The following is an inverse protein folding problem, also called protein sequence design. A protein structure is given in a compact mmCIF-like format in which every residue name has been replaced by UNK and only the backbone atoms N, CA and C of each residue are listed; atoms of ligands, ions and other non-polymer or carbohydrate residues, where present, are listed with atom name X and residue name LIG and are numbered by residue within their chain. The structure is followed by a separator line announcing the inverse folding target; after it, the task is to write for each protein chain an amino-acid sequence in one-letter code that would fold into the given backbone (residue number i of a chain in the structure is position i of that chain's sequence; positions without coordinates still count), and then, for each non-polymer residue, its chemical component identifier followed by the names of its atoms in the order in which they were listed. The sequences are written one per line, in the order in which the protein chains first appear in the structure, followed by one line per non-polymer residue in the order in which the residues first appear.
data_IF_751430171687
#
_entry.id   IF_751430171687
#
_cell.length_a   1.000
_cell.length_b   1.000
_cell.length_c   1.000
_cell.angle_alpha   90.00
_cell.angle_beta   90.00
_cell.angle_gamma   90.00
#
_symmetry.space_group_name_H-M   'P 1'
#
loop_
_entity.id
_entity.type
_entity.pdbx_description
1 polymer ?
#
# COMPACT_ATOMS: atom_id res chain seq x y z
N UNK A 1 15.36 -28.76 1.65
CA UNK A 1 15.20 -27.22 1.78
C UNK A 1 15.02 -26.25 0.23
N UNK A 2 15.98 -26.47 -0.85
CA UNK A 2 15.83 -25.69 -2.13
C UNK A 2 14.76 -26.38 -3.11
N UNK A 3 14.26 -27.46 -2.85
CA UNK A 3 13.39 -28.60 -3.37
C UNK A 3 11.89 -27.97 -3.51
N UNK A 4 11.62 -27.11 -2.67
CA UNK A 4 10.29 -26.18 -2.70
C UNK A 4 10.13 -25.55 -3.61
N UNK A 5 8.94 -25.11 -4.85
CA UNK A 5 8.49 -24.03 -5.45
C UNK A 5 8.60 -22.86 -4.51
N UNK A 6 7.86 -23.12 -3.71
CA UNK A 6 7.64 -22.24 -3.07
C UNK A 6 8.39 -21.02 -1.85
N UNK A 7 9.22 -21.88 -1.83
CA UNK A 7 10.77 -21.54 -1.48
C UNK A 7 11.54 -20.61 -2.18
N UNK A 8 12.10 -21.25 -3.22
CA UNK A 8 12.16 -20.40 -4.41
C UNK A 8 11.68 -19.31 -4.72
N UNK A 9 10.38 -19.20 -4.92
CA UNK A 9 9.49 -17.75 -5.12
C UNK A 9 9.76 -17.00 -4.61
N UNK A 10 9.80 -17.49 -2.98
CA UNK A 10 10.08 -16.53 -2.08
C UNK A 10 11.49 -15.80 -1.88
N UNK A 11 12.64 -16.61 -2.07
CA UNK A 11 13.91 -16.15 -2.54
C UNK A 11 14.10 -15.28 -3.22
N UNK A 12 13.29 -15.52 -4.57
CA UNK A 12 13.69 -14.55 -5.76
C UNK A 12 12.24 -13.12 -5.59
N UNK A 13 11.45 -13.83 -5.27
CA UNK A 13 10.71 -11.85 -4.83
C UNK A 13 11.85 -10.95 -3.66
N UNK A 14 12.15 -11.71 -2.45
CA UNK A 14 12.64 -11.39 -1.65
C UNK A 14 14.23 -10.64 -1.77
N UNK A 15 14.59 -11.23 -2.99
CA UNK A 15 15.91 -10.34 -3.20
C UNK A 15 15.60 -9.65 -3.83
N UNK A 16 14.94 -9.36 -5.20
CA UNK A 16 14.64 -8.34 -5.88
C UNK A 16 14.05 -7.08 -5.13
N UNK A 17 13.03 -8.03 -3.75
CA UNK A 17 12.50 -5.93 -2.85
C UNK A 17 13.46 -6.03 -2.37
N UNK A 18 14.34 -6.63 -1.52
CA UNK A 18 15.58 -5.98 -1.05
C UNK A 18 16.21 -5.11 -1.72
N UNK A 19 16.85 -5.07 -2.99
CA UNK A 19 17.49 -4.43 -4.01
C UNK A 19 16.46 -3.15 -4.15
N UNK A 20 15.15 -2.93 -4.47
CA UNK A 20 14.27 -1.75 -5.03
C UNK A 20 14.11 -1.01 -3.54
N UNK A 21 13.87 -1.80 -2.23
CA UNK A 21 13.75 -0.96 -1.07
C UNK A 21 15.36 -0.39 -0.58
N UNK A 22 16.20 -0.76 -0.81
CA UNK A 22 17.33 -0.32 -0.63
C UNK A 22 17.59 0.93 -1.84
N UNK A 23 17.25 0.98 -2.10
CA UNK A 23 17.64 2.36 -3.63
C UNK A 23 16.87 3.29 -3.01
N UNK A 24 15.57 3.12 -2.56
CA UNK A 24 14.11 4.22 -2.45
C UNK A 24 14.49 4.27 -1.23
N UNK A 25 14.56 3.75 -0.48
CA UNK A 25 15.06 3.90 1.07
C UNK A 25 16.06 5.13 1.58
N UNK A 26 17.43 4.82 0.61
CA UNK A 26 18.12 5.87 0.54
C UNK A 26 17.79 7.33 0.19
N UNK A 27 17.31 7.00 -0.96
CA UNK A 27 16.33 8.47 -1.76
C UNK A 27 15.35 9.09 -0.67
N UNK A 28 14.72 8.27 -0.12
CA UNK A 28 13.62 9.02 0.94
C UNK A 28 13.83 9.50 2.34
N UNK A 29 15.45 8.63 2.63
CA UNK A 29 15.96 9.03 4.01
C UNK A 29 16.82 10.61 3.73
N UNK A 30 16.90 10.63 2.76
CA UNK A 30 18.18 11.81 2.49
C UNK A 30 17.05 13.08 1.79
N UNK A 31 16.07 13.28 1.73
CA UNK A 31 14.84 13.99 1.32
C UNK A 31 13.61 14.58 2.51
N UNK A 32 14.38 13.76 3.75
CA UNK A 32 13.54 13.84 5.34
C UNK A 32 11.87 13.79 4.58
N UNK A 33 11.91 12.73 3.80
CA UNK A 33 10.47 12.60 3.37
C UNK A 33 9.74 11.37 4.09
N UNK A 34 10.43 11.05 5.33
CA UNK A 34 10.28 9.64 5.60
C UNK A 34 8.64 9.21 6.34
N UNK A 35 7.55 10.22 6.47
CA UNK A 35 6.32 10.19 6.41
C UNK A 35 5.56 9.54 5.42
N UNK A 36 6.30 10.03 4.01
CA UNK A 36 5.33 9.57 2.96
C UNK A 36 5.71 8.31 2.57
N UNK A 37 6.37 7.53 2.99
CA UNK A 37 6.22 5.94 2.58
C UNK A 37 5.12 5.10 3.72
N UNK A 38 5.16 5.37 4.67
CA UNK A 38 3.77 5.48 6.01
C UNK A 38 2.41 5.72 5.21
N UNK A 39 2.10 7.01 4.53
CA UNK A 39 1.13 7.64 4.40
C UNK A 39 0.53 6.68 2.74
N UNK A 40 1.52 6.33 2.08
CA UNK A 40 1.67 5.50 1.02
C UNK A 40 1.27 4.35 0.83
N UNK A 41 1.46 3.43 2.10
CA UNK A 41 1.10 2.30 2.50
C UNK A 41 -0.22 2.13 2.60
N UNK A 42 -1.28 3.28 3.44
CA UNK A 42 -2.52 3.44 3.90
C UNK A 42 -3.27 3.69 2.88
N UNK A 43 -2.72 4.38 1.89
CA UNK A 43 -3.45 5.27 0.55
C UNK A 43 -3.74 3.58 -0.10
N UNK A 44 -2.42 2.87 -0.22
CA UNK A 44 -2.51 1.35 -1.24
C UNK A 44 -3.94 0.71 -0.47
N UNK A 45 -3.84 0.63 0.78
CA UNK A 45 -4.54 -0.08 1.50
C UNK A 45 -6.25 0.31 1.07
N UNK A 46 -6.47 1.26 1.43
CA UNK A 46 -7.52 2.35 1.23
C UNK A 46 -8.21 1.69 -0.21
N UNK A 47 -7.51 1.84 -1.15
CA UNK A 47 -7.30 1.70 -2.57
C UNK A 47 -7.89 -0.10 -3.19
N UNK A 48 -7.37 -0.88 -2.02
CA UNK A 48 -7.03 -2.53 -2.13
C UNK A 48 -8.67 -2.38 -1.57
N UNK A 49 -8.89 -2.12 -0.57
CA UNK A 49 -9.98 -1.92 0.10
C UNK A 49 -11.64 -1.70 -0.72
N UNK A 50 -11.47 -0.74 -1.57
CA UNK A 50 -12.20 -0.41 -2.28
C UNK A 50 -12.63 -0.83 -3.50
N UNK A 51 -11.24 -1.67 -3.95
CA UNK A 51 -11.43 -3.00 -5.29
C UNK A 51 -12.19 -3.51 -4.49
N UNK A 52 -12.41 -4.09 -3.89
CA UNK A 52 -12.71 -5.08 -3.11
C UNK A 52 -14.53 -4.84 -3.12
N UNK A 53 -14.96 -3.53 -2.70
CA UNK A 53 -16.16 -2.86 -2.78
C UNK A 53 -16.95 -3.00 -3.98
N UNK A 54 -16.04 -2.69 -5.21
CA UNK A 54 -16.19 -2.87 -6.56
C UNK A 54 -16.28 -4.34 -7.71
N UNK A 55 -15.93 -5.35 -6.62
CA UNK A 55 -16.45 -6.61 -6.99
C UNK A 55 -14.90 -7.02 -7.95
N UNK A 56 -13.86 -5.79 -8.02
CA UNK A 56 -12.87 -6.25 -8.98
C UNK A 56 -11.72 -6.98 -8.18
N UNK A 57 -10.69 -7.53 -8.80
CA UNK A 57 -9.34 -7.77 -8.14
C UNK A 57 -8.73 -6.85 -7.16
N UNK A 58 -8.17 -7.15 -6.29
CA UNK A 58 -8.08 -6.01 -5.05
C UNK A 58 -6.52 -5.63 -5.79
N UNK A 59 -5.96 -6.33 -6.31
CA UNK A 59 -4.19 -6.01 -6.76
C UNK A 59 -4.83 -4.73 -8.07
N UNK A 60 -6.17 -4.82 -8.82
CA UNK A 60 -6.52 -3.30 -10.22
C UNK A 60 -6.69 -2.32 -8.83
N UNK A 61 -7.48 -2.53 -8.06
CA UNK A 61 -7.78 -1.24 -7.16
C UNK A 61 -6.79 -0.62 -6.31
N UNK A 62 -5.79 -1.75 -5.91
CA UNK A 62 -4.58 -0.96 -5.38
C UNK A 62 -3.36 -0.09 -6.32
N UNK A 63 -3.20 -1.06 -7.46
CA UNK A 63 -2.76 -0.05 -8.46
C UNK A 63 -3.40 1.07 -9.49
N UNK A 64 -4.45 1.12 -9.41
CA UNK A 64 -5.02 2.13 -9.88
C UNK A 64 -4.94 3.33 -8.49
N UNK A 65 -5.38 3.40 -7.67
CA UNK A 65 -5.27 4.55 -6.73
C UNK A 65 -4.17 4.73 -6.40
N UNK A 66 -2.81 4.00 -6.29
CA UNK A 66 -1.17 4.02 -6.08
C UNK A 66 -1.36 4.62 -7.43
N UNK A 67 -1.26 4.50 -8.64
CA UNK A 67 -0.46 5.58 -9.36
C UNK A 67 -1.25 7.10 -9.75
N UNK A 68 -2.93 7.01 -9.38
CA UNK A 68 -3.17 7.86 -9.00
C UNK A 68 -2.82 9.16 -8.06
N UNK A 69 -2.37 8.53 -6.82
CA UNK A 69 -2.07 9.29 -5.72
C UNK A 69 -0.40 9.38 -5.73
N UNK A 70 0.36 8.78 -6.87
CA UNK A 70 1.79 9.11 -6.83
C UNK A 70 1.93 10.03 -7.84
N UNK A 71 1.04 10.41 -8.82
CA UNK A 71 0.90 11.59 -9.42
C UNK A 71 0.48 12.58 -9.39
N UNK A 72 -0.45 12.45 -8.43
CA UNK A 72 -0.82 13.48 -7.34
C UNK A 72 0.04 14.19 -6.05
N UNK A 73 1.42 13.57 -6.33
CA UNK A 73 2.19 13.38 -4.45
C UNK A 73 3.56 14.00 -5.12
N UNK A 74 3.07 13.21 -7.11
CA UNK A 74 4.35 14.13 -7.85
C UNK A 74 4.35 15.58 -8.28
N UNK A 75 2.97 15.85 -8.36
CA UNK A 75 2.79 17.74 -8.62
C UNK A 75 3.07 18.45 -7.75
N UNK A 76 2.92 18.12 -6.31
CA UNK A 76 2.53 18.87 -4.89
C UNK A 76 3.55 18.34 -4.19
N UNK A 77 4.30 18.12 -4.64
CA UNK A 77 5.83 18.08 -3.80
C UNK A 77 6.73 19.15 -3.86
N UNK A 78 6.47 20.23 -4.66
CA UNK A 78 7.26 21.66 -4.19
C UNK A 78 7.33 22.91 -3.57
N UNK A 79 6.03 22.41 -2.64
CA UNK A 79 5.30 23.59 -1.67
C UNK A 79 5.17 23.98 -0.04
N UNK A 80 5.23 22.68 0.53
CA UNK A 80 4.91 22.71 1.95
C UNK A 80 5.69 21.58 2.95
N UNK A 81 6.26 22.35 3.69
CA UNK A 81 7.60 21.64 4.25
C UNK A 81 7.51 21.46 6.24
N UNK A 82 6.46 22.94 6.86
CA UNK A 82 6.63 22.68 8.06
C UNK A 82 5.76 22.29 9.30
N UNK A 83 4.46 22.05 8.12
CA UNK A 83 2.70 21.34 9.17
C UNK A 83 2.79 20.21 8.68
N UNK A 84 3.21 19.67 8.05
CA UNK A 84 2.84 18.32 7.76
C UNK A 84 2.30 17.66 8.65
N UNK A 85 3.38 16.73 9.83
CA UNK A 85 3.33 15.87 10.83
C UNK A 85 2.04 15.88 11.71
N UNK A 86 1.20 17.03 11.75
CA UNK A 86 -0.07 16.62 12.16
C UNK A 86 -0.91 16.29 11.75
N UNK A 87 -0.96 16.61 10.36
CA UNK A 87 -1.54 16.62 8.93
C UNK A 87 -1.78 15.34 8.96
N UNK A 88 -0.72 14.62 8.48
CA UNK A 88 -0.39 13.45 8.01
C UNK A 88 -0.92 12.41 9.14
N UNK A 89 -0.43 12.81 10.46
CA UNK A 89 -1.16 11.55 11.30
C UNK A 89 -2.99 11.11 11.43
N UNK A 90 -3.10 12.74 11.39
CA UNK A 90 -4.81 12.32 11.13
C UNK A 90 -5.42 12.02 9.57
N UNK A 91 -4.95 12.20 8.24
CA UNK A 91 -5.44 11.80 7.21
C UNK A 91 -5.33 10.66 7.41
N UNK A 92 -4.16 9.81 7.42
CA UNK A 92 -3.39 8.58 8.21
C UNK A 92 -5.09 7.28 8.95
N UNK A 93 -5.34 8.37 9.67
CA UNK A 93 -6.32 7.59 11.06
C UNK A 93 -7.52 7.39 9.86
N UNK A 94 -8.09 8.61 9.36
CA UNK A 94 -9.07 8.65 8.14
C UNK A 94 -8.57 7.66 7.50
N UNK A 95 -7.96 6.97 6.64
CA UNK A 95 -7.42 6.19 5.68
C UNK A 95 -8.25 4.77 6.02
N UNK A 96 -7.02 4.53 7.11
CA UNK A 96 -7.45 2.79 8.06
C UNK A 96 -8.57 2.87 8.52
N UNK A 97 -9.84 4.40 8.77
CA UNK A 97 -10.85 4.10 9.20
C UNK A 97 -11.61 4.03 7.92
N UNK A 98 -11.45 4.18 6.87
CA UNK A 98 -12.18 4.30 5.76
C UNK A 98 -12.29 2.47 4.75
N UNK A 99 -10.68 2.40 4.70
CA UNK A 99 -10.68 1.02 4.44
C UNK A 99 -10.98 -0.20 5.38
N UNK A 100 -11.30 0.03 6.70
CA UNK A 100 -11.87 -0.67 7.48
C UNK A 100 -13.34 -1.16 7.36
N UNK A 101 -13.93 0.23 7.04
CA UNK A 101 -15.30 0.26 6.54
C UNK A 101 -15.70 -0.05 5.27
N UNK A 102 -14.90 0.05 4.09
CA UNK A 102 -15.02 -0.75 2.90
C UNK A 102 -15.20 -2.23 3.23
N UNK A 103 -14.26 -2.62 3.80
CA UNK A 103 -13.86 -4.09 4.38
C UNK A 103 -15.33 -4.83 5.36
N UNK A 104 -15.34 -3.82 6.05
CA UNK A 104 -16.96 -3.93 6.92
C UNK A 104 -18.21 -4.65 5.97
N UNK A 105 -18.49 -3.17 4.65
CA UNK A 105 -19.33 -3.52 4.22
C UNK A 105 -19.44 -4.72 3.54
N UNK A 106 -18.57 -5.05 2.67
CA UNK A 106 -17.61 -6.20 1.85
C UNK A 106 -17.93 -7.92 2.14
N UNK A 107 -17.18 -7.78 3.56
CA UNK A 107 -17.49 -8.82 4.61
C UNK A 107 -18.85 -9.14 4.65
N UNK A 108 -19.70 -8.04 4.37
CA UNK A 108 -21.81 -8.88 4.16
C UNK A 108 -21.53 -9.63 3.20
N UNK A 109 -20.63 -9.86 2.34
CA UNK A 109 -20.91 -10.95 1.12
C UNK A 109 -19.51 -11.95 0.76
N UNK A 110 -19.66 -12.93 1.17
CA UNK A 110 -19.05 -14.65 1.72
C UNK A 110 -18.09 -14.70 0.37
N UNK A 111 -16.93 -14.10 -0.21
CA UNK A 111 -16.26 -14.21 -1.41
C UNK A 111 -15.01 -14.21 -0.80
N UNK A 112 -14.40 -13.66 0.51
CA UNK A 112 -12.95 -13.78 0.95
C UNK A 112 -12.16 -14.82 1.94
N UNK A 113 -12.71 -15.90 2.07
CA UNK A 113 -11.67 -16.72 2.91
C UNK A 113 -10.68 -17.70 2.18
N UNK A 114 -10.99 -17.67 0.66
CA UNK A 114 -10.17 -18.76 -0.06
C UNK A 114 -8.81 -18.35 -0.32
N UNK A 115 -8.64 -16.77 -0.69
CA UNK A 115 -7.67 -16.74 -1.18
C UNK A 115 -6.53 -16.21 -0.16
N UNK A 116 -6.84 -15.87 0.82
CA UNK A 116 -5.89 -15.29 2.42
C UNK A 116 -5.29 -16.61 2.64
N UNK A 117 -5.53 -17.96 2.82
CA UNK A 117 -5.05 -19.22 2.81
C UNK A 117 -3.92 -19.51 1.63
N UNK A 118 -4.14 -19.02 0.69
CA UNK A 118 -3.33 -19.34 -0.38
C UNK A 118 -2.23 -18.37 -0.70
N UNK A 119 -1.81 -17.44 0.20
CA UNK A 119 -1.32 -15.94 0.16
C UNK A 119 -0.38 -15.97 1.25
N UNK A 120 -0.87 -16.73 2.55
CA UNK A 120 0.15 -16.53 3.88
C UNK A 120 0.72 -18.03 3.87
#
# INVERSE_FOLDING_TARGET
MFNLEFMRNAYLAGTMIAIVSAIIGTFVVARNMSFMTHTLSEIGFAGASFGIFIGWPPLNGMLLFTAISSILVGQLSGRIESRRESVISAISGLFIGLGILFLSISQKMPVMQRTFCLVV
#
